data_IF_521962873140
#
_entry.id   IF_521962873140
#
_cell.length_a   1.000
_cell.length_b   1.000
_cell.length_c   1.000
_cell.angle_alpha   90.00
_cell.angle_beta   90.00
_cell.angle_gamma   90.00
#
_symmetry.space_group_name_H-M   'P 1'
#
loop_
_entity.id
_entity.type
_entity.pdbx_description
1 polymer ?
#
# COMPACT_ATOMS: atom_id res chain seq x y z
N UNK A 1 -19.85 -38.08 -5.17
CA UNK A 1 -19.65 -37.59 -3.82
C UNK A 1 -18.01 -36.76 -4.03
N UNK A 2 -17.89 -35.71 -4.10
CA UNK A 2 -17.45 -34.60 -4.14
C UNK A 2 -17.78 -33.26 -3.98
N UNK A 3 -17.22 -32.87 -2.52
CA UNK A 3 -17.30 -31.85 -1.85
C UNK A 3 -16.94 -30.07 -2.32
N UNK A 4 -18.41 -29.89 -1.74
CA UNK A 4 -18.14 -28.14 -2.41
C UNK A 4 -17.12 -27.49 -1.00
N UNK A 5 -17.06 -26.46 -1.60
CA UNK A 5 -16.40 -25.82 -1.00
C UNK A 5 -17.04 -24.87 0.51
N UNK A 6 -17.14 -25.21 1.84
CA UNK A 6 -17.92 -24.53 2.41
C UNK A 6 -17.34 -22.78 2.64
N UNK A 7 -17.59 -21.89 2.12
CA UNK A 7 -17.54 -20.92 2.74
C UNK A 7 -18.07 -20.32 3.65
N UNK A 8 -17.28 -20.90 5.08
CA UNK A 8 -17.42 -20.29 6.09
C UNK A 8 -17.57 -18.63 6.05
N UNK A 9 -18.25 -18.11 7.08
CA UNK A 9 -18.30 -16.82 7.12
C UNK A 9 -17.44 -16.35 7.92
N UNK A 10 -16.52 -15.68 7.16
CA UNK A 10 -14.87 -15.23 7.76
C UNK A 10 -15.78 -13.50 8.73
N UNK A 11 -14.93 -13.66 9.40
CA UNK A 11 -15.65 -12.47 10.66
C UNK A 11 -14.40 -11.14 9.63
N UNK A 12 -15.20 -9.85 10.10
CA UNK A 12 -14.70 -8.54 9.36
C UNK A 12 -13.44 -8.65 9.75
N UNK A 13 -12.25 -8.66 8.16
CA UNK A 13 -11.06 -8.43 8.27
C UNK A 13 -10.63 -7.16 9.33
N UNK A 14 -9.36 -6.95 10.19
CA UNK A 14 -9.04 -6.17 10.85
C UNK A 14 -8.53 -5.13 10.18
N UNK A 15 -8.77 -3.82 10.52
CA UNK A 15 -8.67 -2.92 9.41
C UNK A 15 -7.07 -2.46 9.13
N UNK A 16 -6.34 -3.05 10.24
CA UNK A 16 -4.45 -3.15 10.02
C UNK A 16 -4.24 -4.44 10.77
N UNK A 17 -3.69 -4.85 9.92
CA UNK A 17 -2.66 -6.58 10.29
C UNK A 17 -1.06 -6.39 10.62
N UNK A 18 -0.93 -7.19 11.46
CA UNK A 18 0.66 -6.82 11.84
C UNK A 18 1.10 -8.11 11.11
N UNK A 19 1.96 -7.85 9.76
CA UNK A 19 1.96 -9.26 8.83
C UNK A 19 3.09 -9.73 9.13
N UNK A 20 3.92 -9.22 10.31
CA UNK A 20 5.72 -9.38 10.38
C UNK A 20 5.99 -9.09 12.03
N UNK A 21 6.21 -9.87 12.74
CA UNK A 21 6.69 -9.69 14.41
C UNK A 21 6.11 -10.14 15.42
N UNK A 22 5.51 -9.45 16.63
CA UNK A 22 5.16 -9.86 17.83
C UNK A 22 5.26 -8.56 18.81
N UNK A 23 4.51 -7.21 18.01
CA UNK A 23 4.51 -5.96 18.81
C UNK A 23 4.21 -6.10 20.25
N UNK A 24 4.73 -5.18 21.56
CA UNK A 24 4.29 -5.32 22.73
C UNK A 24 2.48 -4.27 22.38
N UNK A 25 1.56 -4.85 23.48
CA UNK A 25 0.39 -3.90 23.21
C UNK A 25 0.64 -1.93 23.57
N UNK A 26 1.75 -2.00 23.90
CA UNK A 26 1.92 -0.56 23.79
C UNK A 26 2.50 0.03 22.61
N UNK A 27 3.62 -0.78 21.96
CA UNK A 27 3.69 -0.52 20.18
C UNK A 27 2.82 -0.24 19.34
N UNK A 28 1.89 -0.99 19.49
CA UNK A 28 0.58 -1.14 18.33
C UNK A 28 -0.15 -0.10 18.82
N UNK A 29 -0.62 0.39 19.92
CA UNK A 29 -0.86 1.46 20.54
C UNK A 29 -0.50 2.84 19.44
N UNK A 30 0.87 3.13 19.96
CA UNK A 30 1.84 3.63 19.20
C UNK A 30 2.10 3.77 17.86
N UNK A 31 1.65 3.33 16.90
CA UNK A 31 1.76 2.51 15.60
C UNK A 31 0.21 3.07 15.07
N UNK A 32 -0.71 2.65 15.73
CA UNK A 32 -2.09 3.45 15.92
C UNK A 32 -2.34 4.50 15.79
N UNK A 33 -1.23 5.25 16.83
CA UNK A 33 -1.73 6.90 17.02
C UNK A 33 -0.76 7.70 15.91
N UNK A 34 0.07 6.95 15.30
CA UNK A 34 0.64 7.53 13.98
C UNK A 34 -0.39 7.90 12.93
N UNK A 35 -0.36 6.43 12.62
CA UNK A 35 -1.66 6.24 11.52
C UNK A 35 -2.60 7.24 11.84
N UNK A 36 -3.51 7.21 12.71
CA UNK A 36 -4.69 8.35 13.09
C UNK A 36 -3.82 9.68 12.85
N UNK A 37 -2.90 9.99 13.62
CA UNK A 37 -2.60 11.48 13.84
C UNK A 37 -1.84 11.48 11.98
N UNK A 38 -1.77 10.84 10.67
CA UNK A 38 -1.76 11.06 9.76
C UNK A 38 -3.06 11.46 8.97
N UNK A 39 -3.76 10.37 9.22
CA UNK A 39 -5.09 10.62 8.79
C UNK A 39 -5.82 11.81 9.13
N UNK A 40 -6.12 11.66 10.24
CA UNK A 40 -6.54 13.13 10.60
C UNK A 40 -6.14 14.55 10.23
N UNK A 41 -4.72 14.54 9.88
CA UNK A 41 -3.79 15.55 9.62
C UNK A 41 -4.02 15.79 8.12
N UNK A 42 -4.77 14.93 6.83
CA UNK A 42 -5.33 14.97 5.71
C UNK A 42 -6.90 15.29 6.36
N UNK A 43 -7.00 16.46 6.48
CA UNK A 43 -8.46 17.30 6.57
C UNK A 43 -9.41 17.10 5.70
N UNK A 44 -10.43 16.08 5.75
CA UNK A 44 -11.55 16.42 4.75
C UNK A 44 -12.77 17.52 4.35
N UNK A 45 -11.55 18.26 3.06
CA UNK A 45 -11.68 19.45 3.06
C UNK A 45 -11.54 19.74 1.48
N UNK A 46 -10.88 19.05 0.63
CA UNK A 46 -10.49 18.63 -1.32
C UNK A 46 -11.35 17.74 -1.52
N UNK A 47 -12.10 17.65 -1.92
CA UNK A 47 -12.62 16.55 -3.22
C UNK A 47 -11.84 16.64 -3.86
N UNK A 48 -10.79 15.49 -3.63
CA UNK A 48 -9.60 14.75 -4.78
C UNK A 48 -8.42 14.81 -4.22
N UNK A 49 -8.14 13.60 -3.24
CA UNK A 49 -6.77 13.22 -3.51
C UNK A 49 -6.68 12.14 -4.12
N UNK A 50 -5.77 11.82 -4.99
CA UNK A 50 -5.76 10.89 -6.05
C UNK A 50 -5.12 9.89 -5.27
N UNK A 51 -5.01 8.57 -6.47
CA UNK A 51 -4.12 7.30 -6.76
C UNK A 51 -2.54 8.10 -6.44
N UNK A 52 -1.68 7.44 -5.31
CA UNK A 52 -0.17 7.67 -5.15
C UNK A 52 0.43 7.12 -6.67
N UNK A 53 0.21 7.83 -7.64
CA UNK A 53 1.05 7.14 -8.77
C UNK A 53 2.59 6.63 -8.15
N UNK A 54 2.99 6.36 -9.52
CA UNK A 54 4.74 6.34 -9.62
C UNK A 54 5.43 7.30 -9.41
N UNK A 55 5.05 8.43 -8.68
CA UNK A 55 5.43 9.52 -8.51
C UNK A 55 5.49 9.79 -7.03
N UNK A 56 5.52 8.49 -6.02
CA UNK A 56 5.46 8.41 -4.34
C UNK A 56 7.21 8.09 -4.34
N UNK A 57 7.77 8.27 -5.67
CA UNK A 57 9.08 6.88 -5.97
C UNK A 57 10.38 7.72 -5.77
N UNK A 58 11.03 7.62 -4.31
CA UNK A 58 12.04 7.88 -4.19
C UNK A 58 13.19 8.24 -5.41
N UNK A 59 12.86 7.41 -6.34
CA UNK A 59 14.14 7.47 -7.20
C UNK A 59 13.76 8.75 -7.96
N UNK A 60 13.18 9.44 -8.02
CA UNK A 60 13.26 10.82 -8.70
C UNK A 60 13.74 11.88 -7.63
N UNK A 61 14.00 11.53 -6.47
CA UNK A 61 14.45 12.72 -5.47
C UNK A 61 16.24 12.83 -5.48
N UNK A 62 16.68 11.79 -6.14
CA UNK A 62 18.35 11.75 -6.38
C UNK A 62 18.64 11.99 -8.29
N UNK A 63 19.68 12.52 -7.81
CA UNK A 63 20.07 13.26 -9.36
C UNK A 63 20.88 11.97 -9.69
N UNK A 64 20.01 10.95 -11.12
CA UNK A 64 20.78 10.15 -11.69
C UNK A 64 20.80 10.31 -13.20
N UNK A 65 21.92 10.40 -13.97
CA UNK A 65 21.54 10.27 -15.63
C UNK A 65 20.36 9.03 -15.69
N UNK A 66 19.47 9.26 -16.40
CA UNK A 66 18.29 8.73 -16.80
C UNK A 66 19.01 7.60 -17.75
N UNK A 67 18.95 6.22 -18.04
CA UNK A 67 19.10 4.96 -19.01
C UNK A 67 18.72 5.43 -20.20
N UNK A 68 19.42 5.52 -21.15
CA UNK A 68 18.16 5.76 -22.85
C UNK A 68 17.58 4.75 -22.72
N UNK A 69 16.41 5.21 -23.29
CA UNK A 69 15.84 4.02 -23.52
C UNK A 69 15.64 3.07 -24.71
N UNK A 70 16.42 2.02 -25.05
CA UNK A 70 16.76 1.28 -25.83
C UNK A 70 15.36 0.70 -26.65
N UNK A 71 14.94 0.48 -27.86
CA UNK A 71 14.14 0.03 -28.81
C UNK A 71 13.56 -1.46 -27.76
N UNK A 72 12.09 -1.28 -27.41
CA UNK A 72 11.85 -2.22 -26.83
C UNK A 72 11.54 -2.18 -25.12
N UNK A 73 12.22 -0.79 -24.66
CA UNK A 73 12.06 -0.82 -23.17
C UNK A 73 10.41 -0.13 -22.48
N UNK A 74 9.80 -0.41 -23.71
CA UNK A 74 8.37 0.08 -22.79
C UNK A 74 7.47 -1.63 -23.39
N UNK A 75 7.96 -2.77 -24.01
CA UNK A 75 7.24 -3.47 -24.17
C UNK A 75 7.55 -4.57 -22.48
N UNK A 76 8.39 -4.44 -21.64
CA UNK A 76 8.37 -5.19 -20.48
C UNK A 76 8.18 -4.40 -19.28
N UNK A 77 7.38 -2.97 -19.34
CA UNK A 77 6.59 -2.19 -18.63
C UNK A 77 4.98 -3.25 -18.22
N UNK A 78 4.76 -4.48 -19.04
CA UNK A 78 3.41 -5.19 -18.88
C UNK A 78 3.44 -5.56 -17.28
N UNK A 79 2.93 -5.44 -17.04
CA UNK A 79 2.33 -6.61 -15.38
C UNK A 79 0.63 -7.18 -15.45
N UNK A 80 0.81 -8.25 -15.75
CA UNK A 80 -0.23 -8.90 -15.91
C UNK A 80 -0.93 -8.88 -14.71
N UNK A 81 -2.21 -7.88 -14.46
CA UNK A 81 -2.84 -8.80 -13.28
C UNK A 81 -3.86 -9.75 -13.43
#
# INVERSE_FOLDING_TARGET
>A
MTDSPETSPQPPEPPIRVVRGNPTPEELAAALAVVRARASAVAPGEPGRRTPGAWSSPARTVPRGLPRPGPGAWHRTFWPG
#
